data_IF_114776957064
#
_entry.id   IF_114776957064
#
_cell.length_a   1.000
_cell.length_b   1.000
_cell.length_c   1.000
_cell.angle_alpha   90.00
_cell.angle_beta   90.00
_cell.angle_gamma   90.00
#
_symmetry.space_group_name_H-M   'P 1'
#
loop_
_entity.id
_entity.type
_entity.pdbx_description
1 polymer ?
#
# COMPACT_ATOMS: atom_id res chain seq x y z
N UNK A 1 1.31 -30.76 -29.47
CA UNK A 1 3.09 -31.02 -29.83
C UNK A 1 3.83 -29.97 -28.75
N UNK A 2 4.13 -30.32 -27.20
CA UNK A 2 5.03 -30.02 -26.12
C UNK A 2 6.26 -29.55 -27.31
N UNK A 3 6.17 -28.24 -27.50
CA UNK A 3 7.75 -27.44 -27.89
C UNK A 3 8.34 -27.13 -26.69
N UNK A 4 9.81 -27.40 -26.67
CA UNK A 4 10.73 -26.86 -25.95
C UNK A 4 10.78 -24.97 -26.49
N UNK A 5 11.19 -24.70 -25.13
CA UNK A 5 11.65 -23.22 -25.88
C UNK A 5 10.11 -22.26 -24.92
N UNK A 6 10.08 -21.10 -25.19
CA UNK A 6 8.67 -20.25 -25.06
C UNK A 6 7.75 -20.02 -25.74
N UNK A 7 6.27 -20.29 -25.09
CA UNK A 7 4.93 -20.62 -25.57
C UNK A 7 3.68 -19.35 -25.27
N UNK A 8 3.23 -18.68 -26.11
CA UNK A 8 2.09 -17.81 -25.27
C UNK A 8 0.98 -18.36 -25.83
N UNK A 9 -0.04 -18.18 -23.97
CA UNK A 9 -0.75 -19.13 -24.37
C UNK A 9 -2.08 -17.99 -23.30
N UNK A 10 -3.29 -18.34 -24.09
CA UNK A 10 -4.04 -16.97 -23.57
C UNK A 10 -3.71 -15.85 -22.81
N UNK A 11 -2.91 -14.98 -23.57
CA UNK A 11 -1.92 -14.02 -23.86
C UNK A 11 -0.73 -14.12 -23.04
N UNK A 12 -0.61 -14.89 -21.59
CA UNK A 12 0.56 -14.73 -20.94
C UNK A 12 1.50 -16.35 -21.57
N UNK A 13 2.94 -15.71 -21.60
CA UNK A 13 4.14 -15.99 -21.43
C UNK A 13 4.89 -17.50 -20.38
N UNK A 14 4.87 -18.69 -20.97
CA UNK A 14 5.32 -19.78 -20.69
C UNK A 14 6.65 -20.02 -21.16
N UNK A 15 7.29 -20.82 -20.32
CA UNK A 15 8.99 -21.53 -20.76
C UNK A 15 8.93 -22.97 -20.46
N UNK A 16 9.56 -23.73 -21.30
CA UNK A 16 9.36 -24.90 -21.52
C UNK A 16 10.80 -25.47 -21.74
N UNK A 17 11.21 -26.42 -20.69
CA UNK A 17 12.84 -26.68 -20.92
C UNK A 17 12.40 -28.77 -21.15
N UNK A 18 12.91 -29.41 -22.25
CA UNK A 18 12.88 -30.70 -22.12
C UNK A 18 11.33 -31.23 -22.39
N UNK A 19 10.29 -30.01 -23.19
CA UNK A 19 9.54 -30.57 -23.29
C UNK A 19 7.85 -30.53 -21.73
N UNK A 20 9.07 -30.11 -20.13
CA UNK A 20 8.50 -29.78 -18.95
C UNK A 20 7.75 -28.11 -18.75
N UNK A 21 7.01 -27.85 -18.18
CA UNK A 21 6.80 -26.25 -17.48
C UNK A 21 7.60 -26.05 -16.66
N UNK A 22 8.78 -24.92 -17.10
CA UNK A 22 9.02 -24.57 -15.92
C UNK A 22 8.31 -23.54 -14.73
N UNK A 23 8.55 -23.59 -13.92
CA UNK A 23 7.81 -22.93 -12.77
C UNK A 23 8.74 -22.47 -11.43
N UNK A 24 8.59 -21.68 -10.55
CA UNK A 24 9.56 -20.58 -9.52
C UNK A 24 10.78 -20.97 -9.93
N UNK A 25 11.13 -20.16 -11.03
CA UNK A 25 12.26 -19.79 -11.61
C UNK A 25 12.71 -18.83 -12.11
N UNK A 26 13.77 -18.53 -12.09
CA UNK A 26 14.42 -17.40 -12.96
C UNK A 26 14.67 -18.07 -14.14
N UNK A 27 13.96 -16.91 -15.84
CA UNK A 27 14.06 -17.33 -16.92
C UNK A 27 14.81 -16.15 -18.06
N UNK A 28 15.45 -16.06 -18.67
CA UNK A 28 15.55 -14.92 -19.43
C UNK A 28 14.87 -15.22 -21.04
N UNK A 29 14.16 -13.77 -20.73
CA UNK A 29 13.28 -13.61 -22.23
C UNK A 29 13.87 -12.53 -23.04
N UNK A 30 14.60 -13.03 -23.95
CA UNK A 30 15.16 -11.76 -24.93
C UNK A 30 16.64 -11.60 -24.33
N UNK A 31 17.03 -10.06 -24.47
CA UNK A 31 17.99 -9.92 -23.15
C UNK A 31 17.67 -9.54 -21.58
N UNK A 32 16.56 -9.50 -21.17
CA UNK A 32 16.28 -9.41 -19.91
C UNK A 32 15.60 -10.32 -18.99
N UNK A 33 16.49 -10.89 -17.95
CA UNK A 33 15.60 -11.86 -16.61
C UNK A 33 13.80 -11.70 -15.99
N UNK A 34 13.45 -12.39 -16.12
CA UNK A 34 11.93 -12.48 -15.22
C UNK A 34 11.89 -13.67 -14.64
N UNK A 35 11.02 -14.04 -14.13
CA UNK A 35 10.48 -15.27 -13.07
C UNK A 35 9.26 -15.65 -13.73
N UNK A 36 9.14 -16.86 -13.60
CA UNK A 36 7.90 -17.75 -13.60
C UNK A 36 7.50 -18.07 -12.62
N UNK A 37 6.66 -17.69 -12.37
CA UNK A 37 5.73 -18.34 -10.67
C UNK A 37 5.14 -19.79 -10.89
N UNK A 38 4.71 -20.09 -9.63
CA UNK A 38 4.12 -21.83 -9.48
C UNK A 38 3.32 -22.25 -10.25
N UNK A 39 2.65 -21.03 -11.28
CA UNK A 39 1.45 -21.87 -12.47
C UNK A 39 2.10 -21.86 -13.71
N UNK A 40 3.77 -21.24 -13.85
CA UNK A 40 4.43 -21.46 -14.94
C UNK A 40 4.55 -19.76 -15.53
N UNK A 41 3.78 -18.94 -14.93
CA UNK A 41 3.39 -17.70 -15.89
C UNK A 41 4.36 -16.99 -15.93
N UNK A 42 5.14 -16.27 -16.84
CA UNK A 42 6.04 -15.24 -16.95
C UNK A 42 5.54 -13.95 -16.47
N UNK A 43 7.12 -13.24 -15.85
CA UNK A 43 6.47 -11.75 -15.10
C UNK A 43 7.80 -11.25 -15.25
N UNK A 44 7.69 -10.01 -15.48
CA UNK A 44 8.72 -9.24 -15.15
C UNK A 44 8.10 -8.26 -14.33
N UNK A 45 9.30 -7.05 -13.31
CA UNK A 45 8.61 -6.39 -12.49
C UNK A 45 8.38 -6.76 -11.32
N UNK A 46 7.23 -6.31 -10.76
CA UNK A 46 6.54 -6.79 -8.98
C UNK A 46 6.12 -8.02 -9.28
N UNK A 47 6.74 -9.09 -7.67
CA UNK A 47 6.02 -10.12 -7.42
C UNK A 47 5.12 -10.19 -6.10
N UNK A 48 4.03 -10.58 -6.39
CA UNK A 48 3.37 -10.69 -4.85
C UNK A 48 3.56 -11.99 -4.66
N UNK A 49 4.41 -11.90 -3.35
CA UNK A 49 4.46 -13.28 -3.00
C UNK A 49 4.01 -13.38 -1.58
N UNK A 50 3.06 -12.15 -0.75
CA UNK A 50 2.05 -12.97 0.03
C UNK A 50 0.90 -11.64 -0.07
N UNK A 51 0.05 -11.95 -0.26
CA UNK A 51 -0.40 -10.31 -0.66
C UNK A 51 -1.40 -10.09 1.11
N UNK A 52 -1.37 -11.13 1.97
CA UNK A 52 -1.88 -10.65 3.54
C UNK A 52 -1.00 -10.56 4.24
N UNK A 53 0.18 -10.09 3.70
CA UNK A 53 0.99 -9.45 4.60
C UNK A 53 1.87 -8.61 4.03
N UNK A 54 1.70 -8.66 2.49
CA UNK A 54 2.11 -7.19 1.47
C UNK A 54 3.59 -7.48 1.37
N UNK A 55 3.50 -9.10 0.59
CA UNK A 55 5.03 -9.48 0.70
C UNK A 55 5.14 -9.18 -0.87
N UNK A 56 6.06 -8.19 -1.22
CA UNK A 56 6.80 -7.82 -2.58
C UNK A 56 8.08 -7.56 -3.00
N UNK A 57 8.07 -8.45 -4.00
CA UNK A 57 9.63 -8.35 -4.87
C UNK A 57 9.51 -7.82 -5.76
N UNK A 58 10.62 -7.47 -6.31
CA UNK A 58 11.52 -6.95 -7.55
C UNK A 58 11.99 -7.62 -8.19
N UNK A 59 12.12 -8.49 -9.51
CA UNK A 59 12.77 -8.65 -10.43
C UNK A 59 13.56 -7.70 -11.08
N UNK A 60 15.02 -8.08 -10.79
CA UNK A 60 15.79 -7.01 -11.37
C UNK A 60 16.22 -8.03 -12.84
N UNK A 61 15.83 -6.75 -13.81
CA UNK A 61 15.45 -7.13 -15.39
C UNK A 61 17.12 -7.35 -16.13
N UNK A 62 18.74 -6.73 -15.09
CA UNK A 62 19.45 -6.66 -16.00
C UNK A 62 20.55 -8.04 -15.30
N UNK A 63 19.88 -8.38 -14.33
CA UNK A 63 21.13 -9.89 -13.52
C UNK A 63 19.85 -11.10 -13.12
N UNK A 64 20.36 -12.03 -13.24
CA UNK A 64 19.18 -13.24 -12.50
C UNK A 64 19.51 -12.67 -10.97
N UNK A 65 17.89 -12.44 -10.78
CA UNK A 65 17.59 -12.29 -9.21
C UNK A 65 16.65 -11.27 -8.77
N UNK A 66 16.22 -11.12 -7.66
CA UNK A 66 15.19 -9.94 -7.45
C UNK A 66 16.72 -8.93 -6.81
N UNK A 67 15.53 -7.53 -7.06
CA UNK A 67 16.35 -6.15 -6.15
C UNK A 67 16.60 -6.65 -4.46
N UNK A 68 17.56 -6.60 -3.84
CA UNK A 68 17.62 -6.76 -2.59
C UNK A 68 19.30 -5.72 -2.20
N UNK A 69 18.33 -5.54 -0.92
CA UNK A 69 19.73 -4.67 -0.17
C UNK A 69 20.28 -3.16 -0.50
N UNK A 70 19.16 -2.77 -1.45
CA UNK A 70 19.26 -2.03 -2.04
C UNK A 70 17.92 -1.03 -2.22
N UNK A 71 17.92 0.34 -2.75
CA UNK A 71 17.42 1.08 -3.13
C UNK A 71 17.59 1.10 -4.61
N UNK A 72 15.72 1.09 -5.09
CA UNK A 72 15.88 1.42 -6.87
C UNK A 72 15.00 2.54 -7.02
N UNK A 73 14.85 2.90 -8.30
CA UNK A 73 13.73 3.84 -8.98
C UNK A 73 13.22 2.84 -9.60
N UNK A 74 11.87 2.88 -9.88
CA UNK A 74 11.16 2.42 -10.68
C UNK A 74 9.90 2.99 -10.71
N UNK A 75 9.23 3.02 -12.10
CA UNK A 75 8.49 4.04 -12.67
C UNK A 75 8.38 5.35 -12.06
N UNK A 76 9.33 5.89 -11.94
CA UNK A 76 9.17 7.30 -11.09
C UNK A 76 9.36 7.34 -9.44
N UNK A 77 9.20 5.91 -8.92
CA UNK A 77 8.86 6.14 -7.52
C UNK A 77 10.49 5.18 -6.87
N UNK A 78 11.23 5.67 -5.60
CA UNK A 78 11.92 4.89 -4.83
C UNK A 78 11.53 4.01 -4.09
N UNK A 79 11.69 3.02 -4.13
CA UNK A 79 11.66 1.63 -3.44
C UNK A 79 12.85 1.41 -2.54
N UNK A 80 12.86 1.00 -1.28
CA UNK A 80 13.69 0.18 -0.84
C UNK A 80 13.44 -1.58 -0.49
N UNK A 81 15.02 -2.10 -0.55
CA UNK A 81 14.59 -3.34 -0.72
C UNK A 81 15.33 -4.06 0.56
N UNK A 82 14.72 -5.16 1.29
CA UNK A 82 15.59 -5.55 2.27
C UNK A 82 16.75 -6.34 1.72
N UNK A 83 17.73 -7.23 3.03
CA UNK A 83 18.79 -8.31 2.41
C UNK A 83 18.08 -9.64 1.39
N UNK A 84 16.56 -9.75 1.85
CA UNK A 84 15.95 -10.99 1.01
C UNK A 84 14.89 -10.53 -0.27
N UNK A 85 15.38 -9.05 -0.75
CA UNK A 85 14.65 -8.99 -1.61
C UNK A 85 13.16 -8.20 -1.81
N UNK A 86 12.67 -8.64 -0.30
CA UNK A 86 11.45 -7.80 0.02
C UNK A 86 11.12 -6.28 -0.42
N UNK A 87 10.28 -5.58 -0.69
CA UNK A 87 10.09 -4.50 -0.53
C UNK A 87 9.88 -3.92 1.05
N UNK A 88 10.29 -2.92 1.46
CA UNK A 88 10.38 -2.52 2.97
C UNK A 88 9.38 -1.23 2.34
N UNK A 89 8.14 -1.74 3.07
CA UNK A 89 6.97 -1.05 3.68
C UNK A 89 6.46 0.48 4.64
N UNK A 90 7.38 0.11 5.53
CA UNK A 90 7.49 1.07 6.27
C UNK A 90 9.30 1.80 6.32
N UNK A 91 9.86 3.31 5.65
CA UNK A 91 11.06 3.32 5.79
C UNK A 91 10.89 5.39 6.78
N UNK A 92 9.73 4.91 7.65
CA UNK A 92 9.48 6.38 8.41
C UNK A 92 11.19 6.30 9.27
N UNK A 93 12.32 5.25 9.63
CA UNK A 93 13.33 5.50 10.10
C UNK A 93 14.12 6.24 9.35
N UNK A 94 14.57 6.49 8.18
CA UNK A 94 14.73 6.94 6.98
C UNK A 94 14.25 9.00 6.51
N UNK A 95 13.00 8.72 7.13
CA UNK A 95 12.59 10.21 6.19
C UNK A 95 11.92 10.61 7.49
N UNK A 96 11.85 11.83 8.05
CA UNK A 96 11.55 12.35 9.42
C UNK A 96 10.59 13.82 9.53
N UNK A 97 10.51 14.02 8.29
CA UNK A 97 9.43 15.39 7.85
C UNK A 97 9.44 15.80 6.24
N UNK A 98 8.48 16.46 6.19
CA UNK A 98 8.18 16.98 5.17
C UNK A 98 7.17 15.95 4.45
N UNK A 99 6.68 15.37 5.08
CA UNK A 99 5.50 14.35 4.13
C UNK A 99 4.50 15.03 3.43
N UNK A 100 4.37 13.99 2.25
CA UNK A 100 2.87 14.93 1.69
C UNK A 100 2.00 13.14 1.63
N UNK A 101 0.23 13.08 2.03
CA UNK A 101 -0.21 12.70 2.42
C UNK A 101 -1.20 12.31 0.60
N UNK A 102 -1.42 11.25 0.17
CA UNK A 102 -2.21 10.68 -0.69
C UNK A 102 -3.42 9.35 -0.13
N UNK A 103 -4.53 9.94 -0.45
CA UNK A 103 -5.66 8.67 0.00
C UNK A 103 -6.39 8.57 -0.76
N UNK A 104 -6.45 7.63 -1.73
CA UNK A 104 -7.10 6.02 -2.57
C UNK A 104 -8.24 6.34 -2.01
N UNK A 105 -9.48 6.44 -2.25
CA UNK A 105 -10.54 6.04 -1.55
C UNK A 105 -11.14 5.38 -2.18
N UNK A 106 -10.89 4.60 -3.34
CA UNK A 106 -11.30 3.20 -4.36
C UNK A 106 -10.80 2.21 -3.49
N UNK A 107 -9.49 2.12 -3.20
CA UNK A 107 -9.10 1.04 -2.98
C UNK A 107 -8.64 1.00 -0.98
N UNK A 108 -9.18 2.22 -0.66
CA UNK A 108 -9.02 2.57 0.79
C UNK A 108 -7.61 2.43 1.13
N UNK A 109 -6.45 2.69 0.50
CA UNK A 109 -5.50 2.70 1.07
C UNK A 109 -4.88 4.95 1.01
N UNK A 110 -3.97 4.47 2.49
CA UNK A 110 -2.98 5.86 2.48
C UNK A 110 -1.91 5.52 1.84
N UNK A 111 -1.19 6.56 1.34
CA UNK A 111 0.25 6.68 1.19
C UNK A 111 1.11 7.68 1.67
N UNK A 112 1.45 7.71 2.66
CA UNK A 112 2.46 8.85 2.63
C UNK A 112 4.06 8.66 2.03
N UNK A 113 4.01 9.86 1.74
CA UNK A 113 5.41 10.35 0.80
C UNK A 113 6.54 11.42 1.67
N UNK A 114 7.93 11.44 1.03
CA UNK A 114 8.79 11.95 1.95
C UNK A 114 9.06 13.11 0.87
N UNK A 115 8.11 13.43 -0.37
CA UNK A 115 8.33 14.66 -1.22
C UNK A 115 7.52 15.40 -1.69
N UNK A 116 6.98 16.38 -1.99
CA UNK A 116 5.41 16.67 -2.66
C UNK A 116 5.42 16.37 -3.66
N UNK A 117 6.35 15.84 -4.35
CA UNK A 117 6.10 15.12 -6.05
C UNK A 117 5.69 13.93 -5.97
N UNK A 118 5.69 12.81 -4.70
CA UNK A 118 4.90 11.57 -4.54
C UNK A 118 5.84 10.66 -4.90
N UNK A 119 7.27 11.06 -5.34
CA UNK A 119 7.81 9.96 -6.06
C UNK A 119 8.53 9.14 -4.67
N UNK A 120 9.19 9.03 -3.57
CA UNK A 120 9.63 8.62 -2.59
C UNK A 120 8.46 8.19 -1.14
N UNK A 121 7.49 7.13 -1.67
CA UNK A 121 6.85 6.37 -0.31
C UNK A 121 7.62 5.96 0.71
N UNK A 122 6.76 6.45 1.50
CA UNK A 122 7.53 6.25 2.85
C UNK A 122 6.97 4.69 3.79
N UNK A 123 5.57 5.10 3.67
CA UNK A 123 4.29 4.05 4.28
C UNK A 123 3.12 3.90 3.27
N UNK A 124 2.71 2.74 3.35
CA UNK A 124 1.39 2.67 2.92
C UNK A 124 0.52 2.13 4.04
N UNK A 125 -0.77 3.01 4.30
CA UNK A 125 -1.30 2.59 5.44
C UNK A 125 -3.17 1.99 4.83
N UNK A 126 -3.87 0.66 5.82
CA UNK A 126 -5.01 0.88 5.13
C UNK A 126 -5.86 1.56 5.91
N UNK A 127 -6.91 2.03 5.01
CA UNK A 127 -7.95 3.20 5.81
C UNK A 127 -8.96 2.80 5.13
N UNK A 128 -10.17 3.24 6.23
CA UNK A 128 -11.51 3.42 5.73
C UNK A 128 -11.69 4.71 5.32
N UNK A 129 -12.51 5.15 4.42
CA UNK A 129 -12.90 6.46 3.98
C UNK A 129 -14.72 6.73 4.22
N UNK A 130 -14.97 7.79 3.82
CA UNK A 130 -16.54 8.19 4.09
C UNK A 130 -17.64 6.62 3.11
N UNK A 131 -18.79 6.24 3.37
CA UNK A 131 -19.54 5.66 2.80
C UNK A 131 -20.20 6.98 1.47
N UNK A 132 -21.04 6.15 0.63
CA UNK A 132 -21.82 6.47 -0.70
C UNK A 132 -22.55 7.35 -0.12
N UNK A 133 -22.81 8.97 -0.31
CA UNK A 133 -23.42 10.11 0.23
C UNK A 133 -23.04 10.70 1.37
N UNK A 134 -21.95 10.28 2.00
CA UNK A 134 -20.91 10.84 2.92
C UNK A 134 -19.11 10.96 2.72
N UNK A 135 -19.42 10.53 1.30
CA UNK A 135 -17.89 10.37 0.84
C UNK A 135 -16.46 11.48 1.47
N UNK A 136 -15.79 11.10 1.21
CA UNK A 136 -14.60 11.84 2.03
C UNK A 136 -14.04 12.92 0.50
N UNK A 137 -13.96 13.91 1.16
CA UNK A 137 -14.07 14.95 -0.30
C UNK A 137 -12.64 14.76 -0.99
N UNK A 138 -12.52 14.73 -2.17
CA UNK A 138 -11.70 15.10 -3.67
C UNK A 138 -10.65 16.69 -3.47
N UNK A 139 -9.60 16.60 -2.90
CA UNK A 139 -8.76 18.01 -3.26
C UNK A 139 -7.71 17.73 -2.73
N UNK A 140 -6.79 19.17 -2.84
CA UNK A 140 -5.98 19.46 -1.66
C UNK A 140 -5.87 19.96 -0.88
N UNK A 141 -5.48 19.58 0.42
CA UNK A 141 -5.82 19.90 2.02
C UNK A 141 -4.41 20.00 2.92
N UNK A 142 -4.98 21.13 3.89
CA UNK A 142 -3.29 20.94 4.37
C UNK A 142 -3.84 20.02 5.67
N UNK A 143 -3.03 19.70 6.38
CA UNK A 143 -3.47 18.63 7.91
C UNK A 143 -2.52 19.65 8.57
N UNK A 144 -3.62 19.91 9.41
CA UNK A 144 -3.57 20.75 10.57
C UNK A 144 -4.40 20.29 11.96
N UNK A 145 -3.92 21.18 13.29
CA UNK A 145 -4.17 20.82 14.63
C UNK A 145 -4.27 18.61 15.33
N UNK A 146 -3.94 19.03 15.13
CA UNK A 146 -3.67 17.40 16.41
C UNK A 146 -4.42 17.37 17.60
N UNK A 147 -4.80 16.23 17.48
CA UNK A 147 -5.57 15.81 18.87
C UNK A 147 -5.60 15.05 19.56
N UNK A 148 -4.85 14.24 20.60
CA UNK A 148 -4.29 12.65 21.37
C UNK A 148 -5.80 12.06 21.60
N UNK A 149 -7.14 12.53 22.07
CA UNK A 149 -8.66 12.61 21.58
C UNK A 149 -9.39 13.62 20.43
N UNK A 150 -10.02 12.97 19.32
CA UNK A 150 -10.69 14.03 19.00
C UNK A 150 -12.21 13.22 19.21
N UNK A 151 -12.98 15.05 19.43
CA UNK A 151 -14.72 14.37 19.47
C UNK A 151 -14.99 14.29 17.81
N UNK A 152 -16.11 13.48 18.14
CA UNK A 152 -16.53 13.14 16.52
C UNK A 152 -17.69 13.28 16.41
N UNK A 153 -18.47 12.61 15.57
CA UNK A 153 -19.73 13.17 15.37
C UNK A 153 -20.26 12.14 16.35
N UNK A 154 -21.57 11.98 17.03
CA UNK A 154 -22.36 11.74 18.15
C UNK A 154 -21.33 11.77 19.14
N UNK A 155 -21.49 10.72 20.10
CA UNK A 155 -20.64 9.97 21.49
C UNK A 155 -19.36 9.42 21.01
N UNK A 156 -18.93 9.86 19.67
CA UNK A 156 -17.75 9.13 19.44
C UNK A 156 -16.56 9.33 19.22
N UNK A 157 -15.63 9.08 19.61
CA UNK A 157 -13.87 9.76 19.77
C UNK A 157 -13.32 8.93 18.89
N UNK A 158 -12.24 9.43 18.00
CA UNK A 158 -11.17 9.30 17.61
C UNK A 158 -9.48 9.08 18.34
N UNK A 159 -9.01 8.57 18.23
CA UNK A 159 -7.40 9.08 18.89
C UNK A 159 -6.86 9.26 17.74
N UNK A 160 -5.56 10.24 18.14
CA UNK A 160 -4.62 10.69 17.20
C UNK A 160 -5.29 11.40 16.02
N UNK A 161 -6.11 12.09 16.52
CA UNK A 161 -6.82 13.49 15.33
C UNK A 161 -6.13 14.22 14.76
N UNK A 162 -5.95 14.42 13.34
CA UNK A 162 -5.20 15.27 12.76
C UNK A 162 -6.40 16.15 11.42
N UNK A 163 -6.61 16.84 11.70
CA UNK A 163 -7.67 17.92 11.01
C UNK A 163 -7.24 18.06 9.67
N UNK A 164 -8.06 17.87 8.58
CA UNK A 164 -7.62 17.96 7.14
C UNK A 164 -8.75 19.40 7.12
N UNK A 165 -7.88 20.53 6.38
CA UNK A 165 -8.23 21.91 6.77
C UNK A 165 -8.96 22.15 5.32
N UNK A 166 -10.13 22.61 5.79
CA UNK A 166 -10.46 23.10 4.16
C UNK A 166 -11.45 22.20 3.21
N UNK A 167 -11.57 20.24 4.33
CA UNK A 167 -12.49 19.41 3.71
C UNK A 167 -13.56 19.54 3.73
N UNK A 168 -14.69 20.65 3.97
CA UNK A 168 -16.09 20.72 4.27
C UNK A 168 -16.10 21.19 5.75
N UNK A 169 -17.43 21.29 5.68
CA UNK A 169 -18.38 21.49 6.80
C UNK A 169 -18.28 20.65 8.08
N UNK A 170 -18.17 20.84 9.08
CA UNK A 170 -18.33 19.51 10.35
C UNK A 170 -16.68 19.11 10.50
N UNK A 171 -15.63 19.41 9.92
CA UNK A 171 -14.29 18.69 9.87
C UNK A 171 -14.09 17.50 9.70
N UNK A 172 -13.21 17.59 8.75
CA UNK A 172 -12.52 16.13 8.23
C UNK A 172 -11.56 15.73 9.01
N UNK A 173 -11.14 14.60 9.73
CA UNK A 173 -10.02 13.97 10.12
C UNK A 173 -9.22 12.74 10.03
N UNK A 174 -7.86 12.52 9.80
CA UNK A 174 -7.45 11.43 9.87
C UNK A 174 -7.60 11.10 11.52
N UNK A 175 -7.72 9.82 11.49
CA UNK A 175 -7.60 8.96 13.11
C UNK A 175 -8.09 8.02 12.58
N UNK A 176 -7.71 7.46 14.64
CA UNK A 176 -8.16 5.73 14.75
C UNK A 176 -9.48 5.62 14.21
N UNK A 177 -9.94 4.39 14.13
CA UNK A 177 -11.28 3.66 14.26
C UNK A 177 -11.65 3.91 15.70
N UNK A 178 -13.17 4.38 15.61
CA UNK A 178 -13.89 5.24 16.26
C UNK A 178 -14.27 4.11 17.72
N UNK A 179 -14.09 4.69 18.83
CA UNK A 179 -14.49 4.37 20.25
C UNK A 179 -16.12 5.14 20.81
N UNK A 180 -16.55 4.77 21.93
CA UNK A 180 -17.67 5.31 22.59
C UNK A 180 -17.40 6.34 23.69
N UNK A 181 -15.90 6.66 23.79
CA UNK A 181 -15.59 8.04 24.81
C UNK A 181 -13.96 8.41 24.84
N UNK A 182 -14.11 9.44 25.22
CA UNK A 182 -12.66 9.86 25.60
C UNK A 182 -11.83 8.54 26.43
N UNK A 183 -10.61 7.99 26.33
CA UNK A 183 -9.58 7.80 26.86
C UNK A 183 -9.85 6.66 27.22
N UNK A 184 -11.00 5.76 26.07
CA UNK A 184 -11.35 4.40 25.95
C UNK A 184 -10.26 3.89 25.24
N UNK A 185 -9.87 2.73 25.71
CA UNK A 185 -8.63 2.07 24.56
C UNK A 185 -9.30 0.44 23.92
N UNK A 186 -10.62 0.42 24.48
CA UNK A 186 -11.87 -0.58 24.03
C UNK A 186 -12.39 -0.17 22.64
N UNK A 187 -11.54 -0.49 21.48
CA UNK A 187 -11.60 -0.68 20.10
C UNK A 187 -12.86 -1.51 19.25
N UNK A 188 -13.65 -0.94 18.87
CA UNK A 188 -14.73 -2.12 18.25
C UNK A 188 -13.88 -2.84 17.35
N UNK A 189 -13.33 -4.88 17.64
CA UNK A 189 -12.98 -5.47 16.34
C UNK A 189 -13.97 -4.91 14.94
N UNK A 190 -15.04 -4.87 15.13
CA UNK A 190 -15.59 -5.21 13.99
C UNK A 190 -15.74 -3.89 13.06
N UNK A 191 -14.93 -2.45 13.69
CA UNK A 191 -14.81 -1.41 13.08
C UNK A 191 -13.30 -1.49 12.85
N UNK A 192 -12.59 -2.70 13.29
CA UNK A 192 -11.12 -2.81 12.50
C UNK A 192 -11.13 -3.30 11.24
N UNK A 193 -12.05 -4.51 11.16
CA UNK A 193 -12.28 -5.13 9.87
C UNK A 193 -12.37 -4.75 9.16
N UNK A 194 -13.31 -3.24 9.08
CA UNK A 194 -13.46 -3.31 7.82
C UNK A 194 -12.79 -1.52 7.33
N UNK A 195 -11.55 -1.45 7.77
CA UNK A 195 -9.98 -1.00 7.22
C UNK A 195 -9.94 -1.52 5.78
N UNK A 196 -9.81 -0.34 4.57
CA UNK A 196 -9.85 -1.03 3.28
C UNK A 196 -10.97 -0.81 2.60
N UNK A 197 -12.14 -0.36 3.23
CA UNK A 197 -13.70 -0.37 2.50
C UNK A 197 -14.44 0.90 3.23
N UNK A 198 -14.94 1.35 2.64
CA UNK A 198 -16.08 2.99 3.10
C UNK A 198 -17.10 2.24 4.46
N UNK A 199 -16.14 3.26 5.14
CA UNK A 199 -17.33 2.84 6.64
C UNK A 199 -17.25 4.40 7.51
N UNK A 200 -17.03 5.32 7.14
CA UNK A 200 -17.03 6.72 7.92
C UNK A 200 -18.01 7.68 7.38
N UNK A 201 -18.54 8.64 7.47
CA UNK A 201 -19.26 10.02 7.44
C UNK A 201 -18.12 11.24 6.81
N UNK A 202 -17.25 10.56 6.12
CA UNK A 202 -15.98 11.51 5.03
C UNK A 202 -14.98 11.73 5.82
N UNK A 203 -14.32 11.52 7.15
CA UNK A 203 -13.48 11.15 8.09
C UNK A 203 -12.53 9.71 7.58
N UNK A 204 -10.91 9.92 7.86
CA UNK A 204 -10.12 9.00 7.09
C UNK A 204 -9.71 8.13 8.61
N UNK A 205 -10.25 6.67 8.51
CA UNK A 205 -10.12 5.99 9.63
C UNK A 205 -8.96 5.20 9.34
N UNK A 206 -8.00 4.78 10.29
CA UNK A 206 -7.34 4.03 10.22
C UNK A 206 -6.62 3.40 11.65
N UNK A 207 -5.85 2.57 11.76
CA UNK A 207 -5.62 1.36 13.33
C UNK A 207 -4.83 2.52 14.31
N UNK A 208 -4.84 2.38 15.26
CA UNK A 208 -4.37 3.51 16.23
C UNK A 208 -2.73 3.48 15.86
N UNK A 209 -2.22 2.53 15.91
CA UNK A 209 -0.69 2.94 15.31
C UNK A 209 -0.24 3.67 14.34
N UNK A 210 -1.14 3.56 13.40
CA UNK A 210 -1.17 4.27 12.25
C UNK A 210 -1.39 5.71 12.02
N UNK A 211 -2.39 6.27 12.87
CA UNK A 211 -3.05 7.47 13.62
C UNK A 211 -1.38 8.28 14.21
N UNK A 212 -1.01 7.05 14.97
CA UNK A 212 -0.11 8.53 16.14
C UNK A 212 1.03 8.93 14.92
#
# INVERSE_FOLDING_TARGET
LRKSGWQKIDGNWYYFKNMSLVKNAFVKKGKKYGYVDATGKFTTGWVVVDNSQNLVRYINPDKKGFVQNESKWIDGKLYYFDKNGYRINDVTNIYKSGYTVEVDRVNGVMTIYADANRTIPVKTIRVSVGNPGTDTPTGRYKLTRYSRWQALMGPSWGQYGTHVDGAGQGGIFVHSIACGSANSYNLPVSAYLKLGSPASHGCIRTCVADAK
#
